data_IF_494644467110
#
_entry.id   IF_494644467110
#
_cell.length_a   1.000
_cell.length_b   1.000
_cell.length_c   1.000
_cell.angle_alpha   90.00
_cell.angle_beta   90.00
_cell.angle_gamma   90.00
#
_symmetry.space_group_name_H-M   'P 1'
#
loop_
_entity.id
_entity.type
_entity.pdbx_description
1 polymer ?
#
# COMPACT_ATOMS: atom_id res chain seq x y z
N UNK A 1 -3.46 -20.31 6.96
CA UNK A 1 -4.20 -19.24 6.56
C UNK A 1 -4.06 -18.98 5.51
N UNK A 2 -5.35 -18.81 4.52
CA UNK A 2 -5.57 -18.10 3.31
C UNK A 2 -4.45 -17.51 2.99
N UNK A 3 -4.72 -17.11 1.38
CA UNK A 3 -3.51 -15.86 0.74
C UNK A 3 -4.87 -15.07 -0.04
N UNK A 4 -4.61 -13.88 0.39
CA UNK A 4 -5.55 -12.69 0.05
C UNK A 4 -4.32 -12.18 -1.48
N UNK A 5 -5.08 -11.85 -2.27
CA UNK A 5 -4.30 -10.80 -3.33
C UNK A 5 -5.30 -9.38 -2.87
N UNK A 6 -4.64 -8.28 -2.99
CA UNK A 6 -4.86 -6.90 -2.60
C UNK A 6 -4.70 -5.95 -3.46
N UNK A 7 -5.08 -5.24 -4.11
CA UNK A 7 -4.59 -4.10 -4.73
C UNK A 7 -4.52 -2.70 -3.97
N UNK A 8 -3.05 -2.26 -4.03
CA UNK A 8 -2.71 -1.63 -3.45
C UNK A 8 -2.39 -0.15 -4.37
N UNK A 9 -2.38 0.97 -4.53
CA UNK A 9 -2.18 1.82 -4.84
C UNK A 9 -1.07 2.76 -4.10
N UNK A 10 0.39 2.61 -5.15
CA UNK A 10 1.38 3.75 -4.72
C UNK A 10 1.19 4.83 -5.52
N UNK A 11 1.01 6.01 -5.21
CA UNK A 11 1.20 7.55 -5.55
C UNK A 11 2.26 8.21 -5.23
N UNK A 12 3.26 8.82 -5.64
CA UNK A 12 4.29 9.85 -5.25
C UNK A 12 4.20 11.14 -6.63
N UNK A 13 4.83 11.98 -6.46
CA UNK A 13 4.71 12.74 -7.68
C UNK A 13 5.32 12.78 -9.09
N UNK A 14 5.68 11.67 -9.00
CA UNK A 14 5.65 11.03 -10.55
C UNK A 14 4.90 10.29 -10.97
N UNK A 15 3.37 10.22 -10.21
CA UNK A 15 2.55 9.11 -10.96
C UNK A 15 1.76 8.13 -9.54
N UNK A 16 1.08 7.42 -10.22
CA UNK A 16 0.51 6.42 -9.31
C UNK A 16 0.71 4.63 -9.66
N UNK A 17 0.89 3.65 -9.05
CA UNK A 17 0.89 2.41 -9.61
C UNK A 17 0.60 1.42 -9.02
N UNK A 18 -0.74 0.69 -9.40
CA UNK A 18 -1.12 -0.66 -8.82
C UNK A 18 -0.52 -1.76 -9.18
N UNK A 19 -0.29 -2.05 -7.47
CA UNK A 19 0.41 -2.89 -6.94
C UNK A 19 -0.46 -4.31 -6.96
N UNK A 20 -0.51 -5.33 -7.32
CA UNK A 20 -1.45 -6.74 -6.56
C UNK A 20 -0.45 -7.47 -5.71
N UNK A 21 -1.13 -7.22 -4.54
CA UNK A 21 0.04 -7.48 -3.22
C UNK A 21 -0.52 -8.80 -2.67
N UNK A 22 0.33 -9.87 -2.22
CA UNK A 22 -0.03 -11.14 -2.04
C UNK A 22 0.01 -11.02 -0.72
N UNK A 23 -0.92 -11.43 0.49
CA UNK A 23 -0.57 -11.03 1.87
C UNK A 23 -1.88 -12.36 2.71
N UNK A 24 -0.83 -13.03 3.79
CA UNK A 24 -1.63 -14.13 4.47
C UNK A 24 -2.70 -13.20 5.51
N UNK A 25 -3.82 -14.21 5.42
CA UNK A 25 -4.72 -13.49 5.92
C UNK A 25 -5.62 -12.29 5.56
N UNK A 26 -6.83 -12.01 5.83
CA UNK A 26 -7.62 -10.97 5.24
C UNK A 26 -6.86 -9.87 5.46
N UNK A 27 -6.75 -8.82 4.84
CA UNK A 27 -6.16 -7.49 5.64
C UNK A 27 -7.59 -6.48 6.39
N UNK A 28 -8.78 -6.89 5.49
CA UNK A 28 -9.98 -5.88 6.47
C UNK A 28 -9.65 -4.51 6.08
N UNK A 29 -8.98 -4.07 5.29
CA UNK A 29 -8.97 -2.42 4.42
C UNK A 29 -10.09 -2.51 3.69
N UNK A 30 -10.68 -1.29 3.62
CA UNK A 30 -11.38 -0.80 2.56
C UNK A 30 -10.86 -0.27 1.58
N UNK A 31 -11.71 0.06 0.19
CA UNK A 31 -11.16 0.59 -0.81
C UNK A 31 -10.83 1.95 -0.97
N UNK A 32 -9.82 2.37 -1.52
CA UNK A 32 -9.07 4.12 -0.88
C UNK A 32 -8.59 4.32 0.32
N UNK A 33 -8.93 3.42 1.40
CA UNK A 33 -8.32 3.15 2.86
C UNK A 33 -6.55 3.64 2.26
N UNK A 34 -6.12 4.62 3.18
CA UNK A 34 -4.56 4.61 3.01
C UNK A 34 -4.19 3.64 3.84
N UNK A 35 -3.20 3.38 4.09
CA UNK A 35 -2.72 1.40 4.61
C UNK A 35 -0.94 1.90 4.04
N UNK A 36 -0.48 1.14 5.53
CA UNK A 36 0.79 0.71 5.69
C UNK A 36 1.04 -0.89 5.19
N UNK A 37 2.09 -1.11 4.52
CA UNK A 37 2.14 -2.50 3.86
C UNK A 37 4.12 -2.82 4.60
N UNK A 38 4.03 -4.05 4.99
CA UNK A 38 4.75 -4.29 6.05
C UNK A 38 5.39 -5.69 5.64
N UNK A 39 6.56 -5.16 5.17
CA UNK A 39 7.58 -6.71 4.82
C UNK A 39 7.10 -7.30 3.10
N UNK A 40 6.83 -5.94 2.81
CA UNK A 40 6.83 -5.55 0.87
C UNK A 40 8.04 -6.61 0.35
N UNK A 41 8.02 -7.50 -0.40
CA UNK A 41 9.25 -8.08 -1.29
C UNK A 41 8.44 -7.74 -2.50
N UNK A 42 9.74 -8.07 -3.69
CA UNK A 42 9.08 -7.85 -4.88
C UNK A 42 9.88 -9.22 -5.59
N UNK A 43 9.44 -10.12 -5.94
CA UNK A 43 9.89 -11.66 -6.06
C UNK A 43 9.90 -11.63 -8.24
N UNK A 44 10.91 -11.38 -8.42
CA UNK A 44 10.82 -11.42 -10.18
C UNK A 44 10.87 -13.18 -10.55
N UNK A 45 10.29 -13.25 -11.72
CA UNK A 45 9.74 -14.42 -12.06
C UNK A 45 9.58 -14.71 -13.54
N UNK A 46 10.13 -15.51 -14.31
CA UNK A 46 10.26 -16.22 -15.76
C UNK A 46 9.87 -17.50 -15.84
N UNK A 47 8.81 -17.22 -16.78
CA UNK A 47 7.97 -19.04 -17.27
C UNK A 47 8.16 -19.52 -17.99
N UNK A 48 8.60 -19.74 -19.26
CA UNK A 48 8.65 -20.26 -20.78
C UNK A 48 8.58 -18.29 -21.35
N UNK A 49 7.96 -18.05 -21.85
CA UNK A 49 7.82 -16.43 -22.44
C UNK A 49 7.78 -15.56 -21.59
N UNK A 50 6.94 -15.94 -20.38
CA UNK A 50 6.41 -15.07 -19.49
C UNK A 50 7.51 -14.76 -18.33
N UNK A 51 7.47 -13.60 -17.78
CA UNK A 51 8.04 -12.71 -16.52
C UNK A 51 7.44 -11.50 -16.38
N UNK A 52 7.96 -10.99 -15.02
CA UNK A 52 7.46 -10.57 -14.21
C UNK A 52 7.63 -10.19 -12.86
N UNK A 53 6.95 -9.32 -12.12
CA UNK A 53 7.29 -9.08 -10.71
C UNK A 53 6.25 -9.88 -9.94
N UNK A 54 6.23 -10.83 -8.92
CA UNK A 54 4.86 -10.64 -7.76
C UNK A 54 5.62 -10.31 -6.69
N UNK A 55 4.18 -9.21 -5.96
CA UNK A 55 4.07 -8.67 -4.76
C UNK A 55 4.29 -9.63 -3.66
N UNK A 56 4.95 -9.64 -2.57
CA UNK A 56 4.19 -10.12 -1.25
C UNK A 56 4.60 -9.65 -0.27
N UNK A 57 3.56 -9.44 0.85
CA UNK A 57 3.97 -8.67 2.29
C UNK A 57 3.58 -9.30 3.15
N UNK A 58 4.09 -9.00 4.35
CA UNK A 58 4.12 -9.93 5.81
C UNK A 58 2.45 -9.51 6.12
N UNK A 59 2.02 -8.13 6.39
CA UNK A 59 0.79 -7.38 6.43
C UNK A 59 0.40 -6.12 5.72
N UNK A 60 -0.89 -5.75 5.55
CA UNK A 60 -1.17 -4.59 4.95
C UNK A 60 -2.42 -4.51 5.71
N UNK A 61 -1.99 -3.17 7.13
CA UNK A 61 -3.33 -2.85 7.95
C UNK A 61 -3.53 -1.09 7.31
N UNK A 62 -4.52 -0.73 7.98
CA UNK A 62 -5.08 0.88 7.70
C UNK A 62 -3.71 1.74 8.31
N UNK A 63 -3.64 2.60 7.91
CA UNK A 63 -2.89 3.57 8.29
C UNK A 63 -3.71 4.83 9.55
N UNK A 64 -3.58 4.76 10.66
CA UNK A 64 -4.22 5.78 11.34
C UNK A 64 -3.86 7.18 11.00
N UNK A 65 -4.47 7.94 10.39
CA UNK A 65 -4.08 9.63 10.42
C UNK A 65 -3.20 10.45 11.51
N UNK A 66 -1.80 10.00 11.85
CA UNK A 66 -1.11 10.35 12.63
C UNK A 66 -1.52 11.94 12.00
N UNK A 67 -2.29 13.01 12.60
CA UNK A 67 -2.96 14.51 12.66
C UNK A 67 -1.23 15.02 11.98
N UNK A 68 -1.03 15.87 10.42
CA UNK A 68 0.23 16.55 9.90
C UNK A 68 -0.77 17.12 8.62
N UNK A 69 -1.38 18.01 10.00
CA UNK A 69 -1.97 18.87 8.82
C UNK A 69 -3.02 19.72 9.80
N UNK A 70 -2.63 20.68 10.85
CA UNK A 70 -3.18 21.41 12.00
C UNK A 70 -1.52 22.03 12.03
N UNK A 71 -1.21 22.90 11.19
CA UNK A 71 0.06 24.03 11.27
C UNK A 71 -0.36 24.84 10.26
N UNK A 72 -1.91 25.27 10.36
CA UNK A 72 -2.51 26.41 9.25
C UNK A 72 -3.73 26.92 9.84
N UNK A 73 -3.52 27.21 11.19
CA UNK A 73 -4.36 27.88 12.44
C UNK A 73 -4.05 28.47 13.37
N UNK A 74 -2.49 29.50 13.13
CA UNK A 74 -1.91 30.09 13.60
C UNK A 74 -1.40 31.45 12.91
N UNK A 75 -2.27 32.11 11.70
CA UNK A 75 -1.85 33.02 11.59
C UNK A 75 -2.89 34.04 12.41
N UNK A 76 -1.91 34.90 13.36
CA UNK A 76 -2.79 36.17 14.37
C UNK A 76 -3.48 37.51 13.29
N UNK A 77 -4.86 37.12 13.41
CA UNK A 77 -5.44 38.76 12.74
C UNK A 77 -4.76 40.33 13.79
N UNK A 78 -4.37 41.10 13.02
CA UNK A 78 -4.03 42.44 13.16
C UNK A 78 -5.04 43.01 12.63
#
# INVERSE_FOLDING_TARGET
MPLFATQVLALDDTGGEVLNVTVAGDPKVTVTQPVSVSGLVAIPWAQGDRSGVAFRADAISPTTPNGAGSSEQARPQK
#
